data_IF_705963432713
#
_entry.id   IF_705963432713
#
_cell.length_a   1.000
_cell.length_b   1.000
_cell.length_c   1.000
_cell.angle_alpha   90.00
_cell.angle_beta   90.00
_cell.angle_gamma   90.00
#
_symmetry.space_group_name_H-M   'P 1'
#
loop_
_entity.id
_entity.type
_entity.pdbx_description
1 polymer ?
#
# COMPACT_ATOMS: atom_id res chain seq x y z
N UNK A 1 14.29 -3.28 -1.21
CA UNK A 1 13.66 -2.90 -0.40
C UNK A 1 13.90 -2.47 0.89
N UNK A 2 14.01 -1.23 2.24
CA UNK A 2 13.84 -1.28 3.28
C UNK A 2 15.33 -2.13 4.00
N UNK A 3 16.99 -2.01 3.56
CA UNK A 3 17.92 -2.61 3.59
C UNK A 3 18.54 -2.03 4.77
N UNK A 4 17.93 -0.88 5.61
CA UNK A 4 18.66 -0.35 6.23
C UNK A 4 17.52 -0.58 7.59
N UNK A 5 18.02 -1.11 8.61
CA UNK A 5 17.42 -1.35 10.20
C UNK A 5 16.07 0.22 10.47
N UNK A 6 15.66 0.16 11.16
CA UNK A 6 14.51 0.73 11.84
C UNK A 6 13.85 0.16 12.50
N UNK A 7 13.02 1.08 13.29
CA UNK A 7 11.91 0.44 14.72
C UNK A 7 10.93 -0.66 13.54
N UNK A 8 10.52 -1.85 14.57
CA UNK A 8 9.74 -2.53 13.68
C UNK A 8 10.10 -3.40 12.01
N UNK A 9 11.49 -2.82 11.89
CA UNK A 9 11.83 -3.50 10.24
C UNK A 9 13.51 -4.01 10.29
N UNK A 10 13.24 -5.46 10.59
CA UNK A 10 14.71 -5.99 10.77
C UNK A 10 14.86 -6.74 9.55
N UNK A 11 16.52 -6.09 8.59
CA UNK A 11 16.61 -6.55 7.41
C UNK A 11 17.24 -7.92 7.53
N UNK A 12 17.05 -8.66 6.61
CA UNK A 12 18.15 -10.08 6.57
C UNK A 12 19.57 -9.99 6.39
N UNK A 13 19.63 -8.65 5.70
CA UNK A 13 20.88 -8.18 5.57
C UNK A 13 21.44 -7.02 5.66
N UNK A 14 21.70 -6.36 6.83
CA UNK A 14 21.69 -5.09 7.27
C UNK A 14 22.59 -4.07 6.23
N UNK A 15 21.93 -3.49 5.21
CA UNK A 15 22.55 -2.73 4.40
C UNK A 15 22.69 -3.01 3.01
N UNK A 16 22.15 -4.48 2.86
CA UNK A 16 22.00 -5.04 1.51
C UNK A 16 20.72 -5.88 1.01
N UNK A 17 20.26 -6.67 1.72
CA UNK A 17 18.97 -7.46 1.45
C UNK A 17 17.86 -7.02 3.03
N UNK A 18 16.68 -6.40 1.98
CA UNK A 18 15.23 -6.26 2.69
C UNK A 18 14.84 -7.23 3.81
N UNK A 19 13.91 -6.96 4.50
CA UNK A 19 13.10 -7.68 5.62
C UNK A 19 12.29 -8.82 4.71
N UNK A 20 13.39 -9.96 4.31
CA UNK A 20 12.02 -10.78 3.26
C UNK A 20 11.74 -11.93 3.66
N UNK A 21 12.47 -12.35 5.55
CA UNK A 21 11.82 -12.90 5.95
C UNK A 21 10.32 -12.65 6.65
N UNK A 22 10.60 -11.65 7.33
CA UNK A 22 9.31 -10.71 8.05
C UNK A 22 7.79 -10.73 6.53
N UNK A 23 8.37 -10.22 5.78
CA UNK A 23 7.59 -9.97 4.34
C UNK A 23 6.74 -11.79 3.98
N UNK A 24 7.38 -12.31 4.04
CA UNK A 24 7.05 -13.97 3.80
C UNK A 24 6.29 -14.51 5.28
N UNK A 25 6.36 -14.49 6.52
CA UNK A 25 5.50 -14.81 7.81
C UNK A 25 4.02 -13.79 7.44
N UNK A 26 4.30 -12.57 7.35
CA UNK A 26 3.07 -12.13 6.85
C UNK A 26 2.30 -12.34 5.73
N UNK A 27 2.89 -12.69 4.76
CA UNK A 27 2.25 -13.37 3.56
C UNK A 27 1.31 -14.51 4.14
N UNK A 28 2.07 -15.57 4.66
CA UNK A 28 1.56 -16.45 5.21
C UNK A 28 0.35 -16.80 6.10
N UNK A 29 -0.13 -15.27 6.52
CA UNK A 29 -1.65 -15.35 7.45
C UNK A 29 -3.01 -14.92 6.33
N UNK A 30 -2.60 -15.61 5.17
CA UNK A 30 -3.88 -15.29 4.37
C UNK A 30 -4.63 -14.07 3.98
N UNK A 31 -4.20 -12.76 3.98
CA UNK A 31 -4.11 -11.33 4.19
C UNK A 31 -3.56 -10.57 2.85
N UNK A 32 -4.17 -10.28 2.35
CA UNK A 32 -3.31 -9.06 1.22
C UNK A 32 -2.52 -8.04 2.38
N UNK A 33 -1.06 -7.64 2.14
CA UNK A 33 -0.84 -6.49 3.14
C UNK A 33 -0.72 -5.25 2.55
N UNK A 34 -0.59 -5.04 3.24
CA UNK A 34 -0.70 -3.22 3.00
C UNK A 34 0.47 -2.58 3.24
N UNK A 35 0.89 -1.12 2.85
CA UNK A 35 2.17 -0.69 3.29
C UNK A 35 1.80 0.43 3.85
N UNK A 36 2.00 0.46 5.35
CA UNK A 36 1.42 1.67 6.09
C UNK A 36 2.72 2.17 6.66
N UNK A 37 2.46 3.50 6.97
CA UNK A 37 3.34 4.67 7.86
C UNK A 37 2.93 5.90 8.00
N UNK A 38 3.17 6.44 8.88
CA UNK A 38 2.84 7.74 9.18
C UNK A 38 3.03 8.93 8.00
N UNK A 39 4.29 8.90 7.51
CA UNK A 39 4.49 10.00 6.17
C UNK A 39 5.10 8.99 5.46
N UNK A 40 4.33 8.47 4.50
CA UNK A 40 4.93 7.75 3.05
C UNK A 40 5.31 8.67 2.08
N UNK A 41 6.89 8.20 1.06
CA UNK A 41 7.17 8.47 -0.08
C UNK A 41 7.55 10.06 0.01
N UNK A 42 8.19 10.39 0.66
CA UNK A 42 8.94 11.31 1.06
C UNK A 42 10.11 11.48 0.28
N UNK A 43 10.62 12.74 -0.29
CA UNK A 43 12.18 12.79 -0.68
C UNK A 43 12.02 12.34 -2.31
N UNK A 44 12.72 11.96 -3.04
CA UNK A 44 12.44 11.89 -4.58
C UNK A 44 11.51 11.12 -5.48
N UNK A 45 11.25 11.65 -6.75
CA UNK A 45 10.25 11.12 -7.67
C UNK A 45 11.23 9.74 -8.73
N UNK A 46 11.41 9.11 -7.70
CA UNK A 46 11.76 7.43 -8.13
C UNK A 46 10.36 6.78 -8.08
N UNK A 47 9.67 6.33 -9.40
CA UNK A 47 9.30 5.08 -9.26
C UNK A 47 9.38 4.01 -8.77
N UNK A 48 11.16 3.65 -8.79
CA UNK A 48 11.42 2.26 -8.63
C UNK A 48 10.80 1.84 -6.73
N UNK A 49 10.63 3.29 -5.99
CA UNK A 49 10.04 2.75 -4.48
C UNK A 49 8.62 2.15 -4.77
N UNK A 50 7.61 2.37 -5.81
CA UNK A 50 6.41 2.32 -5.59
C UNK A 50 6.83 0.80 -6.65
N UNK A 51 7.27 0.56 -7.49
CA UNK A 51 7.76 -0.69 -7.56
C UNK A 51 8.44 -1.68 -6.48
N UNK A 52 9.00 -1.29 -6.26
CA UNK A 52 9.48 -1.78 -5.13
C UNK A 52 8.45 -2.60 -4.19
N UNK A 53 7.92 -1.67 -3.54
CA UNK A 53 6.53 -1.76 -2.44
C UNK A 53 5.42 -2.68 -3.46
N UNK A 54 5.38 -2.97 -4.47
CA UNK A 54 3.75 -3.29 -5.35
C UNK A 54 4.60 -4.39 -5.73
N UNK A 55 5.90 -5.12 -5.70
CA UNK A 55 6.59 -6.30 -6.11
C UNK A 55 6.36 -7.30 -5.06
N UNK A 56 6.23 -6.48 -3.99
CA UNK A 56 6.20 -7.63 -2.54
C UNK A 56 4.77 -7.53 -2.12
N UNK A 57 4.02 -6.73 -2.45
CA UNK A 57 2.07 -6.53 -1.77
C UNK A 57 1.53 -6.15 -2.50
N UNK A 58 2.13 -6.07 -4.36
CA UNK A 58 0.98 -6.16 -5.47
C UNK A 58 0.51 -7.40 -5.93
N UNK A 59 -0.28 -7.42 -7.22
CA UNK A 59 -0.75 -8.64 -7.74
C UNK A 59 -0.01 -8.74 -9.26
N UNK A 60 0.53 -9.58 -9.78
CA UNK A 60 0.81 -9.97 -10.98
C UNK A 60 -0.10 -9.74 -12.21
N UNK A 61 0.59 -8.80 -12.98
CA UNK A 61 -0.13 -8.26 -14.04
C UNK A 61 -0.53 -9.62 -15.09
N UNK A 62 -1.72 -9.96 -15.61
CA UNK A 62 -1.26 -11.16 -16.73
C UNK A 62 -0.92 -10.90 -17.80
N UNK A 63 0.56 -11.72 -18.18
CA UNK A 63 1.17 -11.59 -19.56
C UNK A 63 2.59 -10.24 -19.44
N UNK A 64 2.75 -10.30 -18.40
CA UNK A 64 3.47 -8.80 -18.35
C UNK A 64 4.19 -9.17 -17.37
N UNK A 65 5.61 -9.94 -17.45
CA UNK A 65 6.54 -10.58 -16.69
C UNK A 65 7.37 -9.24 -16.12
N UNK A 66 7.78 -9.93 -14.72
CA UNK A 66 8.35 -9.11 -13.68
C UNK A 66 8.14 -7.25 -13.36
N UNK A 67 6.34 -7.61 -13.61
CA UNK A 67 5.72 -6.24 -13.07
C UNK A 67 3.98 -6.82 -11.92
N UNK A 68 3.93 -6.34 -11.27
CA UNK A 68 2.72 -6.37 -10.63
C UNK A 68 2.41 -4.53 -9.96
N UNK A 69 0.80 -4.89 -10.05
CA UNK A 69 -0.14 -4.04 -9.72
C UNK A 69 -0.78 -3.68 -8.97
N UNK A 70 -1.72 -2.98 -8.70
CA UNK A 70 -2.61 -3.47 -7.37
C UNK A 70 -1.99 -3.06 -6.19
N UNK A 71 -2.17 -3.61 -5.19
CA UNK A 71 -1.70 -3.29 -3.53
C UNK A 71 -2.51 -1.94 -2.93
N UNK A 72 -2.32 -2.01 -1.16
CA UNK A 72 -2.45 -1.20 -0.47
C UNK A 72 -1.86 -0.18 0.11
N UNK A 73 -1.72 0.74 0.39
CA UNK A 73 -0.77 1.61 0.68
C UNK A 73 -1.19 3.14 1.66
N UNK A 74 -1.22 2.92 3.12
CA UNK A 74 -2.08 3.80 4.11
C UNK A 74 -1.15 4.67 4.68
N UNK A 75 -1.45 6.14 5.08
CA UNK A 75 -0.45 6.75 6.32
C UNK A 75 -1.19 7.95 6.62
N UNK A 76 -1.17 8.90 7.29
CA UNK A 76 -1.34 9.68 8.15
C UNK A 76 -1.13 10.82 6.93
N UNK A 77 0.00 10.54 6.24
CA UNK A 77 0.57 11.56 5.49
C UNK A 77 1.48 10.98 4.26
N UNK A 78 0.95 10.81 2.84
CA UNK A 78 1.52 10.61 1.73
C UNK A 78 2.13 11.86 0.89
N UNK A 79 3.57 11.55 0.26
CA UNK A 79 3.66 12.98 -0.57
C UNK A 79 2.91 12.35 -1.92
N UNK A 80 2.73 13.51 -2.42
CA UNK A 80 1.69 13.60 -3.38
C UNK A 80 2.37 13.24 -4.91
N UNK A 81 3.48 12.87 -5.14
CA UNK A 81 4.05 12.74 -6.15
C UNK A 81 4.01 11.25 -5.99
N UNK A 82 4.10 10.58 -4.69
CA UNK A 82 3.80 8.89 -4.50
C UNK A 82 3.02 8.57 -4.63
N UNK A 83 1.94 8.98 -3.83
CA UNK A 83 0.37 9.35 -4.30
C UNK A 83 0.00 8.76 -5.52
N UNK A 84 0.58 10.25 -6.29
CA UNK A 84 0.22 9.87 -7.77
C UNK A 84 0.66 8.52 -8.32
N UNK A 85 2.23 8.44 -8.28
CA UNK A 85 2.50 6.79 -8.64
C UNK A 85 1.83 5.88 -8.00
N UNK A 86 1.37 5.63 -7.21
CA UNK A 86 0.73 4.43 -6.52
C UNK A 86 -0.89 4.26 -7.29
N UNK A 87 -1.65 5.14 -7.69
CA UNK A 87 -2.88 5.55 -8.37
C UNK A 87 -2.55 5.18 -9.62
N UNK A 88 -1.12 5.42 -10.64
CA UNK A 88 -1.10 5.27 -11.58
C UNK A 88 -0.82 3.62 -11.79
N UNK A 89 -0.15 3.06 -10.93
CA UNK A 89 -0.31 1.61 -10.71
C UNK A 89 -1.58 1.23 -10.22
N UNK A 90 -2.19 1.14 -10.56
CA UNK A 90 -3.41 0.48 -9.70
C UNK A 90 -3.48 0.29 -8.74
N UNK A 91 -2.77 1.12 -7.54
CA UNK A 91 -2.77 0.56 -5.77
C UNK A 91 -4.08 1.82 -5.88
N UNK A 92 -4.49 1.08 -4.43
CA UNK A 92 -5.40 1.77 -3.29
C UNK A 92 -4.79 2.95 -1.81
N UNK A 93 -4.10 4.10 -2.46
CA UNK A 93 -3.81 4.99 -1.31
C UNK A 93 -4.35 6.04 -1.12
N UNK A 94 -4.35 5.63 0.15
CA UNK A 94 -5.33 6.34 1.34
C UNK A 94 -4.76 6.87 2.30
N UNK A 95 -4.92 8.30 2.77
CA UNK A 95 -4.79 9.08 3.94
C UNK A 95 -5.53 9.13 5.15
N UNK A 96 -5.08 8.61 6.64
CA UNK A 96 -5.84 8.56 7.48
C UNK A 96 -4.92 8.51 8.72
N UNK A 97 -5.73 8.73 10.42
CA UNK A 97 -4.57 8.04 10.95
C UNK A 97 -4.25 6.88 11.39
N UNK A 98 -3.07 6.56 11.06
CA UNK A 98 -2.62 4.95 11.22
C UNK A 98 -1.76 4.83 12.84
N UNK A 99 -1.97 5.94 13.43
CA UNK A 99 -1.55 5.72 15.22
C UNK A 99 -1.93 5.10 15.83
N UNK A 100 -3.37 3.83 15.82
CA UNK A 100 -3.75 3.17 16.34
C UNK A 100 -3.49 1.25 15.41
N UNK A 101 -2.29 1.69 13.99
CA UNK A 101 -2.22 0.57 13.16
C UNK A 101 -0.89 -0.03 13.61
N UNK A 102 -0.68 -1.13 14.18
CA UNK A 102 0.41 -2.21 14.85
C UNK A 102 0.80 -3.10 13.49
N UNK A 103 2.34 -3.23 13.38
CA UNK A 103 2.97 -4.30 12.62
C UNK A 103 1.93 -5.30 12.74
N UNK A 104 1.62 -6.02 12.09
CA UNK A 104 1.02 -7.59 11.91
C UNK A 104 -0.58 -7.03 12.63
N UNK A 105 -0.96 -6.15 12.97
CA UNK A 105 -2.47 -6.04 12.86
C UNK A 105 -3.04 -6.80 11.36
N UNK A 106 -4.32 -7.26 11.86
CA UNK A 106 -5.39 -7.06 10.43
C UNK A 106 -6.68 -6.17 11.07
N UNK A 107 -6.82 -5.39 9.74
CA UNK A 107 -7.97 -4.56 9.67
C UNK A 107 -8.35 -4.82 8.50
N UNK A 108 -9.54 -4.49 8.58
CA UNK A 108 -10.31 -4.28 7.37
C UNK A 108 -11.18 -2.67 7.00
N UNK A 109 -11.15 -2.58 5.36
CA UNK A 109 -10.87 -1.55 4.95
C UNK A 109 -12.41 -1.38 4.47
N UNK A 110 -13.13 -0.57 4.54
CA UNK A 110 -14.55 -0.48 3.70
C UNK A 110 -14.38 1.35 2.87
N UNK A 111 -14.20 0.99 1.22
CA UNK A 111 -13.44 2.14 1.04
C UNK A 111 -14.90 2.95 0.55
N UNK A 112 -15.85 2.63 0.14
CA UNK A 112 -17.34 3.43 0.12
C UNK A 112 -17.59 3.80 1.35
N UNK A 113 -17.63 2.94 2.81
CA UNK A 113 -17.85 3.13 3.84
C UNK A 113 -17.04 4.47 4.09
N UNK A 114 -15.60 4.85 4.05
CA UNK A 114 -15.08 5.36 4.41
C UNK A 114 -14.32 5.41 6.02
N UNK A 115 -14.29 4.06 6.24
CA UNK A 115 -14.08 3.88 7.08
C UNK A 115 -12.82 2.41 7.57
N UNK A 116 -12.09 2.23 8.79
CA UNK A 116 -11.47 1.21 9.29
C UNK A 116 -12.20 0.61 9.97
N UNK A 117 -11.94 -0.75 10.15
CA UNK A 117 -12.50 -1.90 11.16
C UNK A 117 -11.33 -2.54 11.99
N UNK A 118 -11.29 -2.86 13.20
CA UNK A 118 -10.82 -4.03 13.63
C UNK A 118 -11.01 -5.27 13.14
N UNK A 119 -10.26 -6.26 12.63
CA UNK A 119 -10.97 -7.89 11.85
C UNK A 119 -11.44 -8.14 13.06
N UNK A 120 -12.66 -9.16 12.48
CA UNK A 120 -13.50 -9.34 13.66
C UNK A 120 -14.25 -8.85 14.35
N UNK A 121 -14.22 -7.53 14.20
CA UNK A 121 -14.74 -6.64 14.87
C UNK A 121 -15.86 -5.28 14.55
N UNK A 122 -16.90 -5.15 15.24
CA UNK A 122 -17.34 -3.58 14.95
C UNK A 122 -16.50 -2.15 15.10
N UNK A 123 -15.48 -2.59 15.97
CA UNK A 123 -14.49 -1.51 16.62
C UNK A 123 -14.11 -0.56 15.54
N UNK A 124 -14.86 0.72 15.34
CA UNK A 124 -13.80 1.98 14.12
C UNK A 124 -12.63 1.92 14.86
N UNK A 125 -11.55 1.67 14.10
CA UNK A 125 -10.32 2.23 14.38
C UNK A 125 -10.25 3.63 13.95
N UNK A 126 -10.26 4.01 12.70
CA UNK A 126 -10.39 5.45 11.80
C UNK A 126 -11.16 5.78 11.06
N UNK A 127 -11.52 6.61 10.45
CA UNK A 127 -12.41 7.39 9.56
C UNK A 127 -11.69 8.07 8.37
N UNK A 128 -11.80 8.08 7.36
CA UNK A 128 -11.51 8.67 5.90
C UNK A 128 -12.15 9.18 5.33
N UNK A 129 -11.95 9.98 4.56
CA UNK A 129 -12.59 10.39 2.70
C UNK A 129 -11.56 10.63 2.09
N UNK A 130 -12.02 10.16 1.22
CA UNK A 130 -11.52 9.73 -0.32
C UNK A 130 -11.22 10.92 -0.99
N UNK A 131 -9.63 11.37 -1.20
CA UNK A 131 -9.75 12.33 -1.71
C UNK A 131 -10.24 12.71 -3.50
N UNK A 132 -10.72 11.93 -3.95
CA UNK A 132 -11.90 11.34 -5.32
C UNK A 132 -12.68 10.72 -5.44
N UNK A 133 -14.09 10.50 -5.32
CA UNK A 133 -14.47 9.14 -5.83
C UNK A 133 -13.90 7.96 -7.08
N UNK A 134 -12.89 8.44 -8.00
CA UNK A 134 -12.75 8.24 -9.28
C UNK A 134 -11.65 7.38 -8.91
N UNK A 135 -11.23 7.34 -7.67
CA UNK A 135 -9.85 6.13 -7.28
C UNK A 135 -10.27 5.17 -7.33
N UNK A 136 -11.50 4.58 -6.94
CA UNK A 136 -12.10 3.13 -6.92
C UNK A 136 -12.45 3.00 -8.56
N UNK A 137 -12.56 3.42 -9.38
CA UNK A 137 -12.40 3.16 -11.27
C UNK A 137 -10.98 2.98 -11.21
N UNK A 138 -10.13 3.79 -10.61
CA UNK A 138 -8.91 4.11 -11.35
C UNK A 138 -8.22 2.34 -10.94
N UNK A 139 -8.64 2.77 -9.81
CA UNK A 139 -8.09 0.62 -9.17
C UNK A 139 -8.46 -0.21 -9.72
N UNK A 140 -10.12 -0.01 -10.03
CA UNK A 140 -10.93 -1.37 -10.92
C UNK A 140 -10.19 -1.33 -12.20
N UNK A 141 -10.01 -0.16 -13.38
CA UNK A 141 -9.41 -0.16 -14.25
C UNK A 141 -7.89 -0.74 -14.25
N UNK A 142 -7.31 -1.09 -13.01
CA UNK A 142 -5.97 -1.24 -13.07
C UNK A 142 -4.59 -0.51 -12.68
N UNK A 143 -5.44 0.92 -13.01
CA UNK A 143 -4.64 2.02 -12.90
C UNK A 143 -5.18 3.59 -13.51
N UNK A 144 -4.93 4.40 -12.84
CA UNK A 144 -5.51 6.08 -13.82
C UNK A 144 -5.39 5.81 -14.90
N UNK A 145 -4.21 5.75 -15.77
CA UNK A 145 -3.54 5.53 -16.90
C UNK A 145 -4.54 4.70 -17.85
N UNK A 146 -4.62 3.58 -17.60
CA UNK A 146 -5.74 2.98 -17.87
C UNK A 146 -7.05 3.59 -18.44
N UNK A 147 -7.38 3.87 -16.87
CA UNK A 147 -8.83 4.16 -16.80
C UNK A 147 -8.94 5.93 -18.38
N UNK A 148 -8.17 6.69 -17.68
CA UNK A 148 -8.23 7.66 -18.78
C UNK A 148 -7.75 7.28 -20.48
N UNK A 149 -7.35 6.16 -20.56
CA UNK A 149 -7.04 5.63 -22.22
C UNK A 149 -8.37 5.04 -22.30
N UNK A 150 -9.03 4.34 -21.16
CA UNK A 150 -10.12 3.48 -21.79
C UNK A 150 -11.48 4.10 -21.94
N UNK A 151 -12.05 4.86 -21.13
CA UNK A 151 -13.43 5.91 -20.76
C UNK A 151 -13.10 6.76 -21.76
#
# INVERSE_FOLDING_TARGET
MLKMARDGIVPDVQGSIGPMKQIEEMRGQGFPIAYVGDVVGTGSSRKSATNSVLWFFGDDVPYVPNKRAGGFCFGTKIAPIFYNTMEDAGALPIEFDVSNINMGDVIDVYPYEGKVCKHDSDEVITTFEMKTPVLLDEVRAGGRIPLIIGR
#
